data_IF_130648122797
#
_entry.id   IF_130648122797
#
_cell.length_a   1.000
_cell.length_b   1.000
_cell.length_c   1.000
_cell.angle_alpha   90.00
_cell.angle_beta   90.00
_cell.angle_gamma   90.00
#
_symmetry.space_group_name_H-M   'P 1'
#
loop_
_entity.id
_entity.type
_entity.pdbx_description
1 polymer ?
#
# COMPACT_ATOMS: atom_id res chain seq x y z
N UNK A 1 6.42 -17.48 -8.69
CA UNK A 1 5.82 -18.15 -7.32
C UNK A 1 6.15 -19.50 -7.57
N UNK A 2 6.46 -20.63 -7.01
CA UNK A 2 6.10 -21.98 -6.72
C UNK A 2 5.12 -22.25 -6.23
N UNK A 3 4.17 -22.39 -6.47
CA UNK A 3 2.75 -23.35 -5.60
C UNK A 3 2.95 -24.49 -5.68
N UNK A 4 4.33 -24.98 -5.36
CA UNK A 4 4.10 -27.02 -5.14
C UNK A 4 3.45 -27.05 -3.81
N UNK A 5 2.83 -26.11 -3.03
CA UNK A 5 2.00 -26.95 -1.84
C UNK A 5 0.73 -26.49 -2.48
N UNK A 6 0.16 -25.98 -3.35
CA UNK A 6 -1.28 -25.71 -3.64
C UNK A 6 -1.62 -26.62 -5.10
N UNK A 7 -0.83 -27.84 -5.53
CA UNK A 7 -1.67 -28.88 -6.19
C UNK A 7 -2.68 -29.57 -5.99
N UNK A 8 -3.00 -29.57 -4.58
CA UNK A 8 -4.23 -30.55 -4.03
C UNK A 8 -5.27 -29.85 -3.86
N UNK A 9 -5.48 -27.94 -4.61
CA UNK A 9 -6.58 -27.10 -4.29
C UNK A 9 -7.82 -26.85 -4.81
N UNK A 10 -8.96 -27.82 -5.03
CA UNK A 10 -10.27 -27.60 -5.29
C UNK A 10 -10.77 -26.17 -5.21
N UNK A 11 -10.87 -25.74 -6.46
CA UNK A 11 -11.19 -23.91 -6.49
C UNK A 11 -12.04 -24.09 -7.86
N UNK A 12 -13.12 -23.12 -8.08
CA UNK A 12 -13.64 -22.03 -9.02
C UNK A 12 -13.01 -21.75 -9.81
N UNK A 13 -12.98 -22.44 -11.64
CA UNK A 13 -12.38 -21.57 -12.67
C UNK A 13 -13.24 -20.83 -12.91
N UNK A 14 -13.29 -19.25 -13.15
CA UNK A 14 -14.35 -18.40 -13.67
C UNK A 14 -13.46 -17.64 -15.27
N UNK A 15 -14.32 -17.95 -15.81
CA UNK A 15 -13.91 -17.23 -17.40
C UNK A 15 -14.68 -15.67 -17.21
N UNK A 16 -13.75 -14.44 -17.29
CA UNK A 16 -14.79 -13.20 -17.39
C UNK A 16 -14.50 -12.37 -18.99
N UNK A 17 -15.60 -12.09 -19.37
CA UNK A 17 -15.30 -11.47 -20.48
C UNK A 17 -15.95 -10.09 -20.39
N UNK A 18 -15.01 -8.88 -21.26
CA UNK A 18 -15.48 -7.49 -20.82
C UNK A 18 -16.38 -7.23 -22.35
N UNK A 19 -17.72 -6.87 -22.64
CA UNK A 19 -18.03 -6.62 -23.59
C UNK A 19 -18.35 -5.26 -24.06
N UNK A 20 -18.37 -4.68 -24.97
CA UNK A 20 -18.38 -3.48 -25.90
C UNK A 20 -20.17 -3.38 -25.39
N UNK A 21 -20.84 -1.81 -25.61
CA UNK A 21 -22.05 -2.03 -25.37
C UNK A 21 -22.79 -2.49 -26.68
N UNK A 22 -21.86 -2.67 -28.00
CA UNK A 22 -22.67 -3.23 -29.29
C UNK A 22 -22.68 -5.21 -28.95
N UNK A 23 -21.77 -5.42 -27.97
CA UNK A 23 -21.96 -6.77 -27.28
C UNK A 23 -20.58 -7.55 -27.62
N UNK A 24 -19.63 -6.99 -29.23
CA UNK A 24 -18.62 -7.43 -29.62
C UNK A 24 -17.66 -7.78 -27.76
N UNK A 25 -16.90 -8.31 -27.66
CA UNK A 25 -15.66 -8.69 -26.78
C UNK A 25 -14.66 -7.60 -26.69
N UNK A 26 -14.83 -6.81 -25.96
CA UNK A 26 -13.43 -5.66 -25.57
C UNK A 26 -11.99 -5.93 -25.60
N UNK A 27 -12.33 -7.24 -25.18
CA UNK A 27 -10.93 -7.33 -25.24
C UNK A 27 -10.08 -9.11 -26.16
N UNK A 28 -9.14 -9.07 -27.14
CA UNK A 28 -9.14 -10.68 -27.94
C UNK A 28 -9.12 -12.12 -26.96
N UNK A 29 -8.64 -11.60 -25.52
CA UNK A 29 -8.68 -13.09 -24.48
C UNK A 29 -9.28 -12.55 -23.29
N UNK A 30 -10.56 -13.66 -23.41
CA UNK A 30 -11.16 -14.01 -21.89
C UNK A 30 -9.69 -13.87 -20.65
N UNK A 31 -10.40 -12.81 -19.30
CA UNK A 31 -9.65 -12.98 -17.99
C UNK A 31 -10.45 -14.03 -17.11
N UNK A 32 -9.08 -15.24 -16.79
CA UNK A 32 -9.48 -16.44 -16.06
C UNK A 32 -9.18 -15.94 -14.81
N UNK A 33 -9.72 -16.32 -13.70
CA UNK A 33 -9.83 -15.85 -12.54
C UNK A 33 -9.64 -17.31 -11.68
N UNK A 34 -9.36 -17.85 -10.34
CA UNK A 34 -9.02 -18.46 -9.72
C UNK A 34 -9.96 -17.84 -8.46
N UNK A 35 -11.22 -18.54 -8.26
CA UNK A 35 -11.53 -18.49 -7.43
C UNK A 35 -11.33 -19.62 -6.23
N UNK A 36 -10.92 -19.12 -5.02
CA UNK A 36 -11.46 -20.05 -3.78
C UNK A 36 -12.03 -19.16 -2.28
N UNK A 37 -13.02 -19.20 -2.16
CA UNK A 37 -13.62 -18.79 -1.60
C UNK A 37 -15.27 -19.62 -1.31
N UNK A 38 -16.74 -18.99 -0.18
CA UNK A 38 -17.76 -19.71 -0.79
C UNK A 38 -18.12 -19.82 -2.04
N UNK A 39 -18.93 -20.87 -2.41
CA UNK A 39 -19.46 -21.09 -3.86
C UNK A 39 -20.97 -20.46 -3.81
N UNK A 40 -21.23 -19.49 -2.95
CA UNK A 40 -22.88 -18.81 -2.75
C UNK A 40 -22.12 -17.28 -3.04
N UNK A 41 -21.37 -17.23 -3.33
CA UNK A 41 -20.88 -16.11 -4.10
C UNK A 41 -21.26 -15.82 -5.87
N UNK A 42 -22.45 -14.64 -5.89
CA UNK A 42 -22.76 -14.38 -7.23
C UNK A 42 -21.75 -14.17 -8.04
N UNK A 43 -21.75 -15.08 -9.67
CA UNK A 43 -20.38 -14.68 -10.15
C UNK A 43 -20.33 -13.48 -10.65
N UNK A 44 -21.35 -12.17 -11.09
CA UNK A 44 -21.17 -10.78 -11.05
C UNK A 44 -20.74 -10.10 -9.29
N UNK A 45 -20.30 -10.74 -8.41
CA UNK A 45 -19.86 -10.03 -7.06
C UNK A 45 -18.40 -10.81 -7.14
N UNK A 46 -17.75 -11.87 -8.05
CA UNK A 46 -16.91 -11.90 -7.80
C UNK A 46 -15.86 -11.21 -9.44
N UNK A 47 -16.84 -11.08 -10.32
CA UNK A 47 -16.18 -10.25 -11.11
C UNK A 47 -15.94 -8.96 -10.59
N UNK A 48 -16.80 -8.40 -9.64
CA UNK A 48 -16.78 -6.85 -8.98
C UNK A 48 -15.25 -7.09 -8.06
N UNK A 49 -15.38 -7.79 -7.52
CA UNK A 49 -14.20 -7.94 -6.63
C UNK A 49 -13.12 -7.74 -7.34
N UNK A 50 -13.05 -8.61 -8.21
CA UNK A 50 -11.72 -8.59 -8.94
C UNK A 50 -11.73 -7.18 -9.30
N UNK A 51 -12.25 -6.63 -10.14
CA UNK A 51 -12.46 -5.10 -10.65
C UNK A 51 -11.79 -4.17 -9.46
N UNK A 52 -12.21 -4.15 -8.19
CA UNK A 52 -11.68 -3.98 -6.89
C UNK A 52 -10.19 -3.87 -6.50
N UNK A 53 -9.84 -5.35 -7.27
CA UNK A 53 -8.21 -5.51 -6.92
C UNK A 53 -6.87 -4.34 -7.32
N UNK A 54 -7.79 -3.26 -8.29
CA UNK A 54 -6.90 -2.13 -8.82
C UNK A 54 -7.17 -0.99 -7.79
N UNK A 55 -8.00 -0.74 -6.95
CA UNK A 55 -7.79 0.20 -5.61
C UNK A 55 -6.54 0.01 -5.06
N UNK A 56 -6.03 -0.98 -4.72
CA UNK A 56 -4.54 -1.03 -3.97
C UNK A 56 -3.53 -0.25 -4.97
N UNK A 57 -3.10 -0.42 -6.15
CA UNK A 57 -2.43 0.39 -6.83
C UNK A 57 -2.74 2.17 -7.00
N UNK A 58 -3.81 2.45 -6.41
CA UNK A 58 -4.03 4.13 -6.33
C UNK A 58 -3.72 4.25 -4.78
N UNK A 59 -3.70 3.06 -3.86
CA UNK A 59 -3.11 3.43 -2.48
C UNK A 59 -2.19 2.93 -2.62
N UNK A 60 -1.05 2.67 -3.03
CA UNK A 60 0.03 2.18 -2.71
C UNK A 60 0.76 3.63 -3.64
N UNK A 61 0.64 4.10 -4.65
CA UNK A 61 0.83 5.16 -5.18
C UNK A 61 0.51 6.62 -4.35
N UNK A 62 -0.61 6.45 -3.55
CA UNK A 62 -0.81 7.41 -2.78
C UNK A 62 0.08 7.91 -1.40
N UNK A 63 0.41 6.27 -0.93
CA UNK A 63 1.24 6.26 0.21
C UNK A 63 2.45 6.48 -0.24
N UNK A 64 3.56 6.04 -1.26
CA UNK A 64 4.62 6.50 -1.73
C UNK A 64 4.59 8.24 -2.19
N UNK A 65 3.74 8.31 -2.85
CA UNK A 65 4.30 10.07 -3.16
C UNK A 65 3.59 11.18 -2.37
N UNK A 66 2.38 10.85 -1.13
CA UNK A 66 2.28 11.75 -0.52
C UNK A 66 1.87 11.45 1.42
N UNK A 67 2.44 10.30 1.44
CA UNK A 67 2.87 9.49 3.04
C UNK A 67 4.19 9.53 3.28
N UNK A 68 5.03 9.42 2.54
CA UNK A 68 6.22 9.31 2.56
C UNK A 68 6.39 7.50 2.56
N UNK A 69 5.71 6.45 2.22
CA UNK A 69 6.28 5.11 2.32
C UNK A 69 7.85 5.26 2.15
N UNK A 70 8.12 5.01 1.27
CA UNK A 70 9.78 5.15 0.94
C UNK A 70 10.99 6.39 1.47
N UNK A 71 10.06 6.57 2.59
CA UNK A 71 11.86 8.32 3.04
C UNK A 71 12.29 7.33 4.14
N UNK A 72 11.89 6.29 4.53
CA UNK A 72 12.26 5.71 6.06
C UNK A 72 14.12 4.96 4.51
N UNK A 73 14.86 5.62 5.98
CA UNK A 73 16.22 4.85 4.99
C UNK A 73 17.20 4.40 5.98
N UNK A 74 16.25 3.77 7.21
CA UNK A 74 17.17 2.91 7.91
C UNK A 74 17.54 1.37 7.77
N UNK A 75 18.63 0.82 7.84
CA UNK A 75 18.70 -0.17 7.31
C UNK A 75 18.22 -1.41 8.59
N UNK A 76 17.71 -0.96 9.36
CA UNK A 76 16.83 -2.00 10.63
C UNK A 76 15.50 -2.13 9.90
N UNK A 77 15.15 -3.63 9.68
CA UNK A 77 14.00 -4.41 9.28
C UNK A 77 13.16 -3.94 10.32
N UNK A 78 13.01 -4.10 11.20
CA UNK A 78 12.10 -3.68 12.53
C UNK A 78 11.70 -2.01 12.29
N UNK A 79 12.72 -1.21 12.02
CA UNK A 79 12.10 0.26 11.71
C UNK A 79 11.33 0.38 10.79
N UNK A 80 11.91 -0.63 9.22
CA UNK A 80 11.17 -0.19 8.11
C UNK A 80 9.69 -0.98 8.51
N UNK A 81 9.54 -2.19 9.08
CA UNK A 81 8.37 -2.70 9.12
C UNK A 81 7.68 -1.61 9.98
N UNK A 82 7.91 -0.63 11.05
CA UNK A 82 7.24 0.13 11.87
C UNK A 82 6.54 1.09 11.14
N UNK A 83 7.76 1.68 9.93
CA UNK A 83 7.01 2.95 9.41
C UNK A 83 6.54 2.55 8.34
N UNK A 84 6.11 1.36 7.85
CA UNK A 84 5.25 0.61 7.03
C UNK A 84 3.79 0.48 7.46
N UNK A 85 3.72 0.13 8.98
CA UNK A 85 2.45 0.37 9.51
C UNK A 85 2.34 1.66 10.18
N UNK A 86 3.06 2.62 10.57
CA UNK A 86 2.05 4.05 10.87
C UNK A 86 2.09 4.86 9.42
N UNK A 87 2.24 4.63 7.98
CA UNK A 87 1.90 4.94 6.90
C UNK A 87 0.56 4.30 6.46
N UNK A 88 0.64 3.13 7.10
CA UNK A 88 -1.23 2.39 7.28
C UNK A 88 -1.96 3.03 7.84
N UNK A 89 -1.42 3.28 9.28
CA UNK A 89 -1.93 3.96 10.28
C UNK A 89 -3.00 5.26 9.86
N UNK A 90 -1.51 6.50 9.59
CA UNK A 90 -2.01 7.28 9.27
C UNK A 90 -2.86 7.45 7.77
N UNK A 91 -3.21 6.84 6.43
CA UNK A 91 -3.64 6.71 5.82
C UNK A 91 -5.31 5.79 6.55
N UNK A 92 -5.33 5.62 7.29
CA UNK A 92 -7.03 4.92 8.01
C UNK A 92 -7.39 6.20 8.80
N UNK A 93 -6.51 6.70 9.45
CA UNK A 93 -6.62 8.49 9.48
C UNK A 93 -7.23 9.62 9.07
N UNK A 94 -6.68 9.35 7.59
CA UNK A 94 -7.24 10.02 6.78
C UNK A 94 -8.60 9.74 5.96
N UNK A 95 -8.97 7.67 6.19
CA UNK A 95 -10.00 7.77 5.59
C UNK A 95 -11.36 8.02 6.54
N UNK A 96 -10.71 7.94 7.93
CA UNK A 96 -11.97 8.10 9.39
C UNK A 96 -12.30 9.67 8.89
N UNK A 97 -11.31 10.36 9.23
CA UNK A 97 -11.68 11.90 9.06
C UNK A 97 -12.51 12.16 7.34
N UNK A 98 -13.18 11.85 6.33
CA UNK A 98 -12.90 11.84 4.96
C UNK A 98 -14.45 12.74 5.24
N UNK A 99 -15.50 12.21 6.34
CA UNK A 99 -16.85 12.74 6.60
C UNK A 99 -16.46 14.02 7.41
N UNK A 100 -15.48 14.21 8.12
CA UNK A 100 -15.19 14.80 9.33
C UNK A 100 -15.04 16.64 8.75
N UNK A 101 -13.80 16.11 7.60
CA UNK A 101 -13.85 17.11 7.04
C UNK A 101 -14.15 18.51 6.02
N UNK A 102 -14.45 19.52 6.12
CA UNK A 102 -14.73 20.32 4.74
C UNK A 102 -13.87 20.75 3.63
N UNK A 103 -14.21 20.28 2.51
CA UNK A 103 -13.24 20.16 1.55
C UNK A 103 -12.40 21.86 1.18
N UNK A 104 -11.08 22.02 1.33
CA UNK A 104 -10.79 22.71 1.09
C UNK A 104 -9.92 22.97 -0.42
N UNK A 105 -10.48 23.46 -1.24
CA UNK A 105 -10.47 24.02 -2.76
C UNK A 105 -9.96 25.27 -2.97
N UNK A 106 -9.20 25.64 -3.62
CA UNK A 106 -8.45 26.46 -4.17
C UNK A 106 -10.02 27.12 -5.25
N UNK A 107 -9.88 28.31 -5.56
CA UNK A 107 -10.37 28.94 -6.56
C UNK A 107 -10.56 28.22 -7.87
N UNK A 108 -8.97 28.15 -8.25
CA UNK A 108 -8.83 27.65 -9.83
C UNK A 108 -9.22 26.47 -9.53
N UNK A 109 -9.33 25.46 -8.23
CA UNK A 109 -9.78 24.00 -8.65
C UNK A 109 -11.04 23.70 -9.29
N UNK A 110 -11.46 23.11 -10.30
CA UNK A 110 -12.48 22.52 -11.36
C UNK A 110 -13.75 22.52 -10.42
N UNK A 111 -14.30 23.39 -10.38
CA UNK A 111 -16.09 22.68 -10.00
C UNK A 111 -16.60 21.72 -10.86
N UNK A 112 -16.63 20.33 -10.59
CA UNK A 112 -17.67 19.46 -11.07
C UNK A 112 -19.05 19.82 -10.71
N UNK A 113 -19.68 20.61 -11.99
CA UNK A 113 -21.41 20.97 -11.74
C UNK A 113 -21.71 18.79 -11.45
N UNK A 114 -22.27 19.16 -10.47
CA UNK A 114 -22.83 17.57 -9.93
C UNK A 114 -22.37 16.80 -8.92
N UNK A 115 -23.13 16.64 -7.97
CA UNK A 115 -22.97 15.98 -6.85
C UNK A 115 -22.08 15.33 -5.88
N UNK A 116 -22.07 15.92 -5.00
CA UNK A 116 -21.34 15.05 -3.43
C UNK A 116 -20.23 13.81 -3.25
N UNK A 117 -19.49 14.20 -4.60
CA UNK A 117 -18.37 12.93 -4.80
C UNK A 117 -17.22 12.81 -3.28
N UNK A 118 -17.19 11.97 -3.10
CA UNK A 118 -16.62 11.95 -1.41
C UNK A 118 -14.95 11.79 -1.39
N UNK A 119 -14.54 12.82 -0.35
CA UNK A 119 -13.41 13.66 -0.92
C UNK A 119 -12.18 12.46 -0.98
N UNK A 120 -11.22 12.73 -1.67
CA UNK A 120 -10.34 11.89 -2.24
C UNK A 120 -9.54 11.57 -0.90
N UNK A 121 -8.68 10.61 -0.71
CA UNK A 121 -7.59 11.28 0.71
C UNK A 121 -6.31 12.20 0.41
N UNK A 122 -6.21 12.47 -1.05
CA UNK A 122 -5.16 13.69 -0.97
C UNK A 122 -6.35 15.01 -0.79
N UNK A 123 -6.98 15.42 -1.01
CA UNK A 123 -8.29 16.48 -0.54
C UNK A 123 -8.26 15.99 1.03
N UNK A 124 -8.59 15.34 1.69
CA UNK A 124 -8.36 15.14 2.84
C UNK A 124 -7.19 15.75 3.63
N UNK A 125 -6.42 15.04 2.99
CA UNK A 125 -4.87 15.11 3.82
C UNK A 125 -4.92 16.48 3.94
N UNK A 126 -4.84 17.37 2.87
CA UNK A 126 -4.97 19.13 2.65
C UNK A 126 -5.96 20.04 3.92
N UNK A 127 -6.52 18.94 4.50
CA UNK A 127 -7.66 19.55 5.05
C UNK A 127 -7.89 19.14 6.40
N UNK A 128 -6.88 18.19 6.59
CA UNK A 128 -6.60 17.32 8.03
C UNK A 128 -6.02 18.34 9.33
N UNK A 129 -5.28 18.83 8.75
CA UNK A 129 -4.55 20.04 9.48
C UNK A 129 -5.36 20.85 10.58
N UNK A 130 -6.17 21.59 9.47
CA UNK A 130 -7.49 22.35 9.88
C UNK A 130 -8.37 21.28 11.39
N UNK A 131 -8.39 20.50 10.80
CA UNK A 131 -9.85 19.37 11.66
C UNK A 131 -9.01 19.06 12.84
N UNK A 132 -7.44 18.65 12.71
CA UNK A 132 -6.66 18.21 13.91
C UNK A 132 -6.60 19.37 14.81
N UNK A 133 -6.04 20.54 13.91
CA UNK A 133 -5.72 21.72 15.30
C UNK A 133 -7.02 21.89 15.80
N UNK A 134 -8.62 21.84 15.07
CA UNK A 134 -9.38 22.26 15.72
C UNK A 134 -10.29 21.19 17.16
N UNK A 135 -9.66 19.80 16.63
CA UNK A 135 -10.04 18.64 17.51
C UNK A 135 -9.45 18.62 19.02
N UNK A 136 -7.88 19.56 18.92
CA UNK A 136 -7.08 19.54 19.75
C UNK A 136 -6.22 18.21 20.21
N UNK A 137 -5.82 18.10 20.97
CA UNK A 137 -5.08 16.91 21.11
C UNK A 137 -5.37 16.30 22.53
N UNK A 138 -5.74 15.00 22.87
CA UNK A 138 -5.64 14.40 23.94
C UNK A 138 -4.24 14.15 24.96
N UNK A 139 -3.32 14.54 24.04
CA UNK A 139 -2.01 14.31 24.84
C UNK A 139 -1.68 15.33 25.49
N UNK A 140 -0.88 14.54 26.93
CA UNK A 140 -0.08 15.39 28.19
C UNK A 140 0.83 16.61 27.15
N UNK A 141 0.89 18.22 27.45
CA UNK A 141 1.91 18.71 27.20
C UNK A 141 3.31 18.29 26.96
N UNK A 142 4.11 18.48 25.81
CA UNK A 142 4.97 17.63 25.72
C UNK A 142 6.39 18.48 26.94
N UNK A 143 7.29 17.58 27.18
CA UNK A 143 8.24 18.22 28.60
C UNK A 143 9.24 18.62 27.88
N UNK A 144 9.66 19.39 28.33
CA UNK A 144 10.66 20.44 27.73
C UNK A 144 11.87 19.27 27.67
N UNK A 145 12.38 19.21 26.72
CA UNK A 145 13.68 18.55 26.38
C UNK A 145 14.59 19.60 26.89
N UNK A 146 15.43 19.02 28.02
CA UNK A 146 16.10 19.81 28.30
C UNK A 146 17.84 20.54 27.42
N UNK A 147 18.22 20.97 27.00
CA UNK A 147 19.82 20.65 26.72
C UNK A 147 20.52 19.62 26.64
N UNK A 148 20.30 18.42 25.63
CA UNK A 148 20.82 17.30 25.99
C UNK A 148 22.88 17.34 26.10
N UNK A 149 23.16 16.81 26.55
CA UNK A 149 24.72 16.71 27.36
C UNK A 149 25.47 16.26 26.02
N UNK A 150 25.07 16.22 24.68
CA UNK A 150 25.54 16.33 22.87
C UNK A 150 26.61 14.89 23.27
N UNK A 151 27.40 14.81 22.28
CA UNK A 151 28.37 13.79 22.07
C UNK A 151 29.36 14.34 23.14
N UNK A 152 29.92 12.91 23.99
CA UNK A 152 31.08 12.94 24.44
C UNK A 152 32.74 13.63 23.81
N UNK A 153 33.25 14.29 24.27
CA UNK A 153 34.44 15.07 23.50
C UNK A 153 34.93 13.78 23.14
N UNK A 154 35.55 13.78 21.77
CA UNK A 154 36.03 12.74 21.04
C UNK A 154 35.31 11.67 20.73
N UNK A 155 34.04 11.73 21.11
CA UNK A 155 33.07 10.51 20.20
C UNK A 155 33.15 10.38 18.76
N UNK A 156 33.71 9.78 18.20
CA UNK A 156 33.38 9.41 16.95
C UNK A 156 32.79 7.67 16.40
N UNK A 157 31.82 7.69 15.94
CA UNK A 157 31.22 6.56 15.77
C UNK A 157 31.61 5.62 14.97
N UNK A 158 31.84 4.39 15.39
CA UNK A 158 32.19 3.18 13.93
C UNK A 158 31.78 3.71 12.97
N UNK A 159 32.67 3.26 11.70
CA UNK A 159 32.25 3.23 10.15
C UNK A 159 31.03 2.11 10.31
N UNK A 160 29.84 2.40 9.22
CA UNK A 160 29.22 1.62 9.46
C UNK A 160 29.83 -0.12 8.35
N UNK A 161 29.53 -1.29 8.99
CA UNK A 161 30.11 -2.39 8.37
C UNK A 161 29.98 -2.36 7.06
N UNK A 162 30.74 -2.70 6.44
CA UNK A 162 30.56 -2.97 4.57
C UNK A 162 30.17 -4.39 4.38
N UNK A 163 28.86 -5.24 4.15
CA UNK A 163 29.23 -6.32 3.75
C UNK A 163 29.43 -6.45 2.14
N UNK A 164 30.16 -8.12 1.74
CA UNK A 164 30.85 -8.04 0.80
C UNK A 164 29.09 -8.21 -0.33
N UNK A 165 29.32 -7.87 -1.78
CA UNK A 165 28.62 -8.02 -2.70
C UNK A 165 28.25 -9.36 -2.89
N UNK A 166 27.14 -9.72 -2.82
CA UNK A 166 26.98 -11.11 -2.94
C UNK A 166 26.28 -10.93 -4.51
N UNK A 167 27.01 -11.40 -5.26
CA UNK A 167 26.71 -11.21 -6.95
C UNK A 167 25.82 -13.07 -6.70
N UNK A 168 24.51 -13.22 -7.34
CA UNK A 168 24.09 -14.64 -8.05
C UNK A 168 25.17 -15.22 -9.00
N UNK A 169 25.78 -15.98 -8.42
CA UNK A 169 26.66 -16.89 -8.94
C UNK A 169 26.04 -17.49 -9.90
N UNK A 170 26.49 -17.89 -11.42
CA UNK A 170 25.76 -19.35 -12.44
C UNK A 170 25.87 -20.43 -11.42
N UNK A 171 24.75 -21.48 -12.05
CA UNK A 171 24.67 -22.62 -11.53
C UNK A 171 25.82 -23.64 -11.68
N UNK A 172 26.00 -23.55 -9.96
CA UNK A 172 27.01 -24.91 -9.88
C UNK A 172 26.33 -25.82 -10.76
N UNK A 173 26.78 -26.29 -11.61
CA UNK A 173 26.52 -27.98 -12.41
C UNK A 173 26.43 -28.94 -11.43
N UNK A 174 24.75 -29.47 -11.44
CA UNK A 174 24.81 -30.80 -10.53
C UNK A 174 25.93 -31.73 -10.95
N UNK A 175 26.43 -32.18 -10.00
CA UNK A 175 27.35 -33.69 -10.24
C UNK A 175 26.64 -34.78 -10.78
N UNK A 176 27.05 -35.36 -11.62
CA UNK A 176 25.75 -36.37 -12.25
C UNK A 176 25.83 -37.89 -10.82
N UNK A 177 24.39 -37.94 -10.31
CA UNK A 177 23.76 -38.67 -9.46
C UNK A 177 24.71 -39.84 -10.38
N UNK A 178 25.90 -40.54 -9.06
CA UNK A 178 25.86 -41.90 -9.30
C UNK A 178 25.07 -42.58 -8.96
N UNK A 179 24.50 -43.63 -10.12
CA UNK A 179 23.35 -44.63 -10.55
C UNK A 179 23.93 -45.95 -10.97
N UNK A 180 23.13 -46.61 -10.75
CA UNK A 180 22.63 -47.43 -9.14
C UNK A 180 23.32 -48.18 -8.27
#
# INVERSE_FOLDING_TARGET
>A
MHFKKLASLSATLVQVEFLKADGAPRYKRPMWLFWRGPPEVALADLCRMYLWRFAIEHLFRFLKQHMGLNTNRSPNLVSAQQWMWLCALAYWQLLLLREQVKPDRPAWYPRKPGQGSPLTPAQVQRSALVFLVELGTPAATARPAGKGTGRPKNYHPAPRLRYAVIFKGKKVPKSPAASP
#
